data_IF_043537288858
#
_entry.id   IF_043537288858
#
_cell.length_a   1.000
_cell.length_b   1.000
_cell.length_c   1.000
_cell.angle_alpha   90.00
_cell.angle_beta   90.00
_cell.angle_gamma   90.00
#
_symmetry.space_group_name_H-M   'P 1'
#
loop_
_entity.id
_entity.type
_entity.pdbx_description
1 polymer ?
#
# COMPACT_ATOMS: atom_id res chain seq x y z
N UNK A 1 7.95 23.67 16.41
CA UNK A 1 9.09 23.20 16.54
C UNK A 1 9.44 21.14 16.72
N UNK A 2 10.10 20.49 15.97
CA UNK A 2 9.89 19.58 16.02
C UNK A 2 10.66 18.74 16.83
N UNK A 3 10.33 18.33 17.86
CA UNK A 3 10.73 17.70 18.49
C UNK A 3 11.56 15.94 18.26
N UNK A 4 12.47 15.74 18.64
CA UNK A 4 12.90 14.39 18.16
C UNK A 4 12.51 13.50 17.68
N UNK A 5 12.57 13.05 16.20
CA UNK A 5 11.87 11.60 15.44
C UNK A 5 12.34 10.33 15.55
N UNK A 6 13.25 10.57 17.23
CA UNK A 6 13.79 9.24 17.44
C UNK A 6 13.14 8.36 18.49
N UNK A 7 12.22 7.64 18.25
CA UNK A 7 11.91 6.87 18.98
C UNK A 7 12.70 5.78 19.46
N UNK A 8 12.73 4.59 20.80
CA UNK A 8 13.96 3.98 20.87
C UNK A 8 12.98 2.73 20.93
N UNK A 9 12.19 2.90 21.26
CA UNK A 9 11.12 1.64 21.90
C UNK A 9 9.27 1.18 21.11
N UNK A 10 9.66 0.48 21.07
CA UNK A 10 8.45 -0.55 19.97
C UNK A 10 7.16 -0.24 21.04
N UNK A 11 6.46 0.55 20.41
CA UNK A 11 4.86 0.72 21.86
C UNK A 11 4.32 -0.56 21.56
N UNK A 12 4.27 -1.79 20.68
CA UNK A 12 3.60 -2.73 21.18
C UNK A 12 4.12 -3.88 22.34
N UNK A 13 5.89 -3.57 22.42
CA UNK A 13 6.45 -4.78 22.92
C UNK A 13 7.45 -4.07 24.04
N UNK A 14 7.84 -2.85 23.88
CA UNK A 14 8.40 -2.37 24.61
C UNK A 14 10.03 -2.28 24.42
N UNK A 15 10.16 -3.41 23.08
CA UNK A 15 11.43 -3.53 23.30
C UNK A 15 12.58 -2.63 22.16
N UNK A 16 13.76 -2.83 21.72
CA UNK A 16 14.53 -1.50 21.06
C UNK A 16 14.13 -1.61 20.12
N UNK A 17 14.17 -0.40 19.38
CA UNK A 17 13.74 -0.04 17.72
C UNK A 17 15.04 -0.46 17.09
N UNK A 18 15.58 -1.52 15.91
CA UNK A 18 16.60 -0.72 15.09
C UNK A 18 15.71 0.51 13.94
N UNK A 19 17.32 0.82 13.31
CA UNK A 19 16.91 1.63 12.75
C UNK A 19 15.85 1.20 11.36
N UNK A 20 16.23 0.01 10.93
CA UNK A 20 15.52 -0.55 9.67
C UNK A 20 14.27 -0.48 10.66
N UNK A 21 13.52 -0.65 11.57
CA UNK A 21 12.57 -1.20 11.93
C UNK A 21 11.24 0.44 12.00
N UNK A 22 12.48 1.45 12.68
CA UNK A 22 12.46 2.76 12.14
C UNK A 22 11.46 3.01 11.12
N UNK A 23 12.34 3.01 10.11
CA UNK A 23 12.42 3.16 8.48
C UNK A 23 11.16 2.50 8.46
N UNK A 24 10.41 1.19 8.65
CA UNK A 24 10.03 0.74 7.96
C UNK A 24 8.41 1.42 8.49
N UNK A 25 8.43 1.51 9.91
CA UNK A 25 7.53 2.40 10.57
C UNK A 25 6.93 3.58 9.58
N UNK A 26 7.68 4.12 9.35
CA UNK A 26 7.34 5.38 8.55
C UNK A 26 6.91 4.69 7.24
N UNK A 27 7.46 4.27 6.33
CA UNK A 27 6.92 3.37 5.64
C UNK A 27 5.04 2.87 5.87
N UNK A 28 5.11 2.22 6.65
CA UNK A 28 3.67 1.99 7.33
C UNK A 28 2.80 3.70 7.76
N UNK A 29 3.75 4.21 7.84
CA UNK A 29 2.88 5.74 7.75
C UNK A 29 2.38 5.25 9.55
N UNK A 30 3.15 4.68 10.52
CA UNK A 30 2.54 4.73 12.12
C UNK A 30 3.42 6.10 12.53
N UNK A 31 4.27 6.76 12.00
CA UNK A 31 4.96 7.99 12.90
C UNK A 31 3.89 8.77 12.32
N UNK A 32 2.90 9.10 11.46
CA UNK A 32 1.55 10.02 11.95
C UNK A 32 1.06 10.25 12.56
N UNK A 33 1.30 8.72 13.17
CA UNK A 33 0.34 8.87 14.63
C UNK A 33 0.77 8.73 15.67
N UNK A 34 2.48 9.03 15.65
CA UNK A 34 3.31 8.78 16.89
C UNK A 34 3.93 7.51 17.40
N UNK A 35 3.25 6.47 16.24
CA UNK A 35 3.74 5.08 16.65
C UNK A 35 4.70 4.58 16.05
N UNK A 36 5.19 3.26 16.46
CA UNK A 36 6.49 2.91 16.44
C UNK A 36 6.61 1.22 16.47
N UNK A 37 6.93 0.50 15.66
CA UNK A 37 6.96 -1.07 16.10
C UNK A 37 8.16 -1.92 15.29
N UNK A 38 8.77 -2.24 16.29
CA UNK A 38 9.96 -3.70 15.74
C UNK A 38 9.86 -4.79 14.27
N UNK A 39 10.12 -5.09 13.84
CA UNK A 39 9.97 -6.30 12.84
C UNK A 39 9.49 -7.27 13.09
N UNK A 40 9.62 -7.67 14.63
CA UNK A 40 9.02 -8.98 14.98
C UNK A 40 7.09 -8.79 15.47
N UNK A 41 7.35 -7.26 15.85
CA UNK A 41 5.38 -6.79 15.85
C UNK A 41 4.63 -6.68 14.41
N UNK A 42 5.75 -5.88 13.58
CA UNK A 42 5.55 -5.79 11.96
C UNK A 42 5.12 -7.17 11.37
N UNK A 43 5.58 -8.23 11.61
CA UNK A 43 6.03 -8.97 11.26
C UNK A 43 4.49 -10.06 11.85
N UNK A 44 4.02 -10.11 13.10
CA UNK A 44 3.04 -10.30 13.55
C UNK A 44 1.85 -9.65 13.38
N UNK A 45 1.66 -8.80 12.66
CA UNK A 45 0.87 -7.83 12.58
C UNK A 45 0.22 -6.97 13.67
N UNK A 46 0.97 -6.81 15.01
CA UNK A 46 0.48 -6.16 15.99
C UNK A 46 0.46 -5.05 15.88
N UNK A 47 1.30 -4.61 14.94
CA UNK A 47 1.01 -2.29 14.82
C UNK A 47 -0.20 -1.84 14.02
N UNK A 48 -1.52 -2.65 14.29
CA UNK A 48 -2.59 -2.56 13.51
C UNK A 48 -3.64 -2.74 14.71
N UNK A 49 -3.33 -2.85 15.85
CA UNK A 49 -4.38 -3.41 16.86
C UNK A 49 -3.66 -2.25 18.31
N UNK A 50 -4.60 -2.04 18.93
CA UNK A 50 -4.16 -1.36 20.66
C UNK A 50 -3.51 -2.01 21.13
N UNK A 51 -2.35 -1.68 21.32
CA UNK A 51 -1.35 -2.59 22.90
C UNK A 51 -2.62 -3.22 23.97
N UNK A 52 -2.10 -3.98 24.48
CA UNK A 52 -2.72 -4.77 25.55
C UNK A 52 -2.38 -3.72 26.90
N UNK A 53 -4.19 -3.69 27.44
CA UNK A 53 -4.37 -2.77 28.35
C UNK A 53 -4.82 -1.10 27.73
N UNK A 54 -4.89 -1.11 26.78
CA UNK A 54 -5.37 0.29 26.07
C UNK A 54 -6.71 0.39 25.96
N UNK A 55 -7.63 1.61 26.76
CA UNK A 55 -9.07 1.50 27.31
C UNK A 55 -9.66 2.75 26.53
N UNK A 56 -8.78 2.93 25.11
CA UNK A 56 -9.15 4.48 24.28
C UNK A 56 -10.31 4.13 23.59
N UNK A 57 -11.07 4.96 22.86
CA UNK A 57 -12.00 5.04 21.66
C UNK A 57 -11.28 4.20 20.62
N UNK A 58 -11.57 3.11 19.86
CA UNK A 58 -11.06 2.59 18.77
C UNK A 58 -10.78 2.87 17.20
N UNK A 59 -11.36 3.76 17.29
CA UNK A 59 -11.67 4.95 16.00
C UNK A 59 -10.64 6.23 16.40
N UNK A 60 -10.04 6.47 17.24
CA UNK A 60 -8.73 7.07 17.49
C UNK A 60 -7.42 6.41 17.22
N UNK A 61 -7.81 5.72 17.01
CA UNK A 61 -6.56 4.07 16.29
C UNK A 61 -6.37 4.52 14.83
N UNK A 62 -6.39 5.02 14.04
CA UNK A 62 -6.76 5.34 12.30
C UNK A 62 -5.98 4.18 11.47
N UNK A 63 -4.60 3.47 12.21
CA UNK A 63 -3.29 2.95 11.63
C UNK A 63 -4.11 1.07 11.17
N UNK A 64 -5.50 1.42 12.20
CA UNK A 64 -5.79 -0.53 12.33
C UNK A 64 -6.12 -0.44 10.55
N UNK A 65 -6.70 0.71 10.09
CA UNK A 65 -7.59 0.59 8.29
C UNK A 65 -7.50 1.57 7.53
N UNK A 66 -6.60 2.52 7.67
CA UNK A 66 -6.64 3.65 6.76
C UNK A 66 -5.57 3.33 5.80
N UNK A 67 -4.80 2.92 6.11
CA UNK A 67 -3.58 2.69 5.02
C UNK A 67 -2.93 1.22 4.48
N UNK A 68 -4.00 0.59 4.81
CA UNK A 68 -4.31 -0.87 3.72
C UNK A 68 -4.89 -0.97 2.75
N UNK A 69 -4.35 -1.04 1.65
CA UNK A 69 -4.70 -1.22 0.09
C UNK A 69 -5.32 -2.55 0.24
N UNK A 70 -6.63 -2.63 -0.28
CA UNK A 70 -7.01 -4.22 0.09
C UNK A 70 -6.12 -4.65 -1.12
N UNK A 71 -6.31 -5.89 -1.13
CA UNK A 71 -5.69 -7.12 -1.78
C UNK A 71 -6.24 -6.44 -3.40
N UNK A 72 -7.49 -5.99 -3.52
CA UNK A 72 -8.12 -5.83 -4.38
C UNK A 72 -7.49 -4.57 -4.89
N UNK A 73 -7.53 -3.33 -4.23
CA UNK A 73 -6.82 -2.22 -4.60
C UNK A 73 -5.30 -2.15 -4.96
N UNK A 74 -4.41 -3.07 -3.92
CA UNK A 74 -2.89 -3.13 -4.50
C UNK A 74 -3.10 -3.90 -5.99
N UNK A 75 -3.45 -4.93 -6.13
CA UNK A 75 -3.84 -5.55 -7.36
C UNK A 75 -3.72 -4.42 -8.84
N UNK A 76 -4.84 -3.85 -8.32
CA UNK A 76 -5.28 -2.54 -9.19
C UNK A 76 -4.51 -1.07 -9.44
N UNK A 77 -4.02 -1.25 -8.01
CA UNK A 77 -2.54 -0.15 -8.54
C UNK A 77 -1.61 -0.89 -9.48
N UNK A 78 -1.10 -2.09 -8.85
CA UNK A 78 0.00 -2.54 -9.74
C UNK A 78 -0.50 -2.66 -10.83
N UNK A 79 -1.50 -3.12 -11.36
CA UNK A 79 -1.76 -3.33 -13.11
C UNK A 79 -1.72 -1.91 -13.58
N UNK A 80 -2.35 -0.93 -13.17
CA UNK A 80 -1.74 0.50 -13.65
C UNK A 80 -0.77 1.10 -13.53
N UNK A 81 0.59 0.73 -12.76
CA UNK A 81 1.47 0.74 -13.42
C UNK A 81 2.32 -0.02 -14.38
N UNK A 82 2.00 -1.01 -14.32
CA UNK A 82 2.90 -2.28 -15.06
C UNK A 82 2.05 -1.74 -16.67
N UNK A 83 0.61 -1.21 -16.66
CA UNK A 83 0.32 -0.22 -17.83
C UNK A 83 1.04 0.84 -18.37
N UNK A 84 1.38 1.82 -17.39
CA UNK A 84 2.40 2.94 -17.53
C UNK A 84 3.68 2.85 -17.97
N UNK A 85 4.45 1.34 -17.21
CA UNK A 85 5.62 0.69 -17.96
C UNK A 85 5.49 0.39 -19.50
N UNK A 86 4.74 -0.63 -19.37
CA UNK A 86 4.72 -1.37 -20.60
C UNK A 86 3.55 -1.21 -21.34
N UNK A 87 3.04 -0.49 -20.96
CA UNK A 87 1.72 -0.26 -22.37
C UNK A 87 0.69 -1.15 -22.26
N UNK A 88 -0.36 -0.74 -23.01
CA UNK A 88 -1.49 -1.14 -22.81
C UNK A 88 -1.55 -3.46 -23.43
N UNK A 89 -0.37 -3.64 -23.67
CA UNK A 89 -0.50 -4.71 -23.80
C UNK A 89 0.02 -5.83 -22.60
N UNK A 90 0.65 -4.71 -21.73
CA UNK A 90 1.00 -5.28 -20.06
C UNK A 90 -0.21 -5.86 -19.03
N UNK A 91 -1.83 -5.06 -19.76
CA UNK A 91 -3.24 -5.81 -19.17
C UNK A 91 -3.28 -7.00 -20.03
N UNK A 92 -3.85 -7.75 -18.66
CA UNK A 92 -5.21 -9.07 -19.32
C UNK A 92 -5.71 -8.47 -20.18
N UNK A 93 -6.15 -9.34 -21.51
CA UNK A 93 -7.17 -9.39 -22.17
C UNK A 93 -8.71 -9.25 -22.01
N UNK A 94 -9.24 -9.63 -20.48
CA UNK A 94 -10.34 -9.48 -20.07
C UNK A 94 -10.75 -8.37 -19.65
N UNK A 95 -9.67 -7.62 -19.04
CA UNK A 95 -9.40 -6.20 -18.46
C UNK A 95 -9.84 -4.98 -19.22
N UNK A 96 -8.47 -5.11 -20.52
CA UNK A 96 -8.70 -4.54 -21.33
C UNK A 96 -9.78 -4.47 -22.12
N UNK A 97 -10.53 -5.64 -22.82
CA UNK A 97 -12.39 -5.68 -23.37
C UNK A 97 -13.26 -5.07 -21.96
N UNK A 98 -12.71 -4.80 -21.06
CA UNK A 98 -13.97 -4.13 -19.94
C UNK A 98 -13.83 -2.78 -19.92
N UNK A 99 -12.35 -2.27 -20.28
CA UNK A 99 -11.62 -1.04 -20.40
C UNK A 99 -12.26 -0.41 -22.15
N UNK A 100 -11.97 -0.80 -22.68
CA UNK A 100 -11.95 -0.39 -24.52
C UNK A 100 -13.27 -0.40 -24.81
N UNK A 101 -14.11 -1.78 -24.04
CA UNK A 101 -15.47 -1.85 -24.93
C UNK A 101 -15.71 -2.78 -26.02
N UNK A 102 -14.20 -2.94 -26.59
CA UNK A 102 -13.73 -3.78 -27.38
C UNK A 102 -12.57 -4.91 -27.13
N UNK A 103 -12.29 -5.96 -27.71
CA UNK A 103 -10.86 -6.88 -27.68
C UNK A 103 -10.10 -5.57 -28.50
N UNK A 104 -8.44 -6.42 -27.89
CA UNK A 104 -7.46 -5.78 -28.41
C UNK A 104 -7.20 -6.22 -29.38
N UNK A 105 -7.81 -7.22 -30.37
CA UNK A 105 -7.24 -7.25 -31.79
C UNK A 105 -8.46 -6.13 -32.60
N UNK A 106 -9.70 -5.99 -31.87
CA UNK A 106 -10.27 -4.98 -33.00
C UNK A 106 -10.10 -3.42 -32.52
N UNK A 107 -8.82 -3.02 -31.67
CA UNK A 107 -8.67 -2.16 -31.14
C UNK A 107 -7.46 -2.33 -32.42
N UNK A 108 -6.58 -3.21 -32.39
CA UNK A 108 -5.15 -3.25 -33.60
C UNK A 108 -5.87 -3.24 -34.77
N UNK A 109 -6.88 -3.80 -35.03
CA UNK A 109 -7.57 -3.18 -36.58
C UNK A 109 -8.02 -2.19 -36.80
N UNK A 110 -8.96 -1.42 -35.54
CA UNK A 110 -9.09 0.19 -35.97
C UNK A 110 -7.83 0.96 -35.89
N UNK A 111 -6.74 0.55 -34.85
CA UNK A 111 -5.32 1.18 -35.50
C UNK A 111 -4.88 1.16 -36.69
N UNK A 112 -4.55 -0.13 -37.30
CA UNK A 112 -4.18 -0.01 -38.62
C UNK A 112 -4.86 0.78 -39.86
N UNK A 113 -6.13 1.13 -39.50
CA UNK A 113 -7.50 1.45 -40.74
C UNK A 113 -6.85 2.94 -40.23
N UNK A 114 -6.46 3.92 -39.13
CA UNK A 114 -6.13 4.74 -39.08
C UNK A 114 -5.07 5.28 -39.12
N UNK A 115 -3.94 4.37 -39.00
CA UNK A 115 -2.47 4.54 -39.06
C UNK A 115 -2.06 4.71 -41.07
N UNK A 116 -3.15 4.11 -41.70
CA UNK A 116 -2.66 4.09 -42.84
C UNK A 116 -1.67 2.64 -43.11
N UNK A 117 -2.15 1.68 -43.34
CA UNK A 117 -1.42 0.14 -43.35
C UNK A 117 -0.36 0.52 -44.73
#
# INVERSE_FOLDING_TARGET
MATSDAQDYCDWCYGPLSAESTARSRWLGLTLEDAWACATCIEKGRYRVPPDGWDGPTDEWLASDQYVLSADDRRAVLNALNEVLDGPDAIEEWEFGLRMGVSRDEARQVWRRIAGG
#
